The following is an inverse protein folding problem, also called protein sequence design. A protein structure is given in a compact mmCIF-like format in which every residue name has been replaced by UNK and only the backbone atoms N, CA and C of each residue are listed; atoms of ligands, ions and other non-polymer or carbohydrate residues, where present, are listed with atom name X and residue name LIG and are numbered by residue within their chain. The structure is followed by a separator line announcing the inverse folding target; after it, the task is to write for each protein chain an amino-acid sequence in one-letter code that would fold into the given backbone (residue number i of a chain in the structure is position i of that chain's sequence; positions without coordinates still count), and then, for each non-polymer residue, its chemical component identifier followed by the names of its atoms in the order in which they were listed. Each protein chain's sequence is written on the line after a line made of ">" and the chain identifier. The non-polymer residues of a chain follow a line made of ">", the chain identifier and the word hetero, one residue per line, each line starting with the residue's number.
data_IF_423902491284
#
_entry.id   IF_423902491284
#
_cell.length_a   1.000
_cell.length_b   1.000
_cell.length_c   1.000
_cell.angle_alpha   90.00
_cell.angle_beta   90.00
_cell.angle_gamma   90.00
#
_symmetry.space_group_name_H-M   'P 1'
#
loop_
_entity.id
_entity.type
_entity.pdbx_description
1 polymer ?
#
# COMPACT_ATOMS: atom_id res chain seq x y z
N UNK A 1 -1.15 15.29 6.87
CA UNK A 1 -2.55 15.33 6.91
C UNK A 1 -2.78 16.39 7.12
N UNK A 2 -4.45 16.74 6.54
CA UNK A 2 -5.30 17.55 6.06
C UNK A 2 -6.63 16.87 6.87
N UNK A 3 -7.18 17.42 7.61
CA UNK A 3 -8.84 17.39 8.35
C UNK A 3 -9.61 18.20 8.56
N UNK A 4 -10.83 18.30 8.98
CA UNK A 4 -11.70 19.25 8.37
C UNK A 4 -13.35 18.39 9.37
N UNK A 5 -14.00 19.13 9.53
CA UNK A 5 -15.26 18.77 10.35
C UNK A 5 -14.83 18.80 11.83
N UNK A 6 -15.21 17.71 12.59
CA UNK A 6 -15.31 17.67 14.13
C UNK A 6 -13.36 16.81 14.08
N UNK A 7 -12.50 16.39 12.90
CA UNK A 7 -11.68 15.97 12.63
C UNK A 7 -10.63 17.58 12.41
N UNK A 8 -10.82 18.57 12.28
CA UNK A 8 -10.07 19.75 12.25
C UNK A 8 -8.49 19.10 13.12
N UNK A 9 -8.78 18.66 13.99
CA UNK A 9 -7.41 18.27 15.04
C UNK A 9 -7.45 16.90 15.69
N UNK A 10 -6.62 16.40 15.91
CA UNK A 10 -6.48 15.02 16.69
C UNK A 10 -6.90 14.13 16.01
N UNK A 11 -6.58 13.78 14.22
CA UNK A 11 -6.52 12.85 13.61
C UNK A 11 -5.39 12.20 13.19
N UNK A 12 -4.88 11.19 12.94
CA UNK A 12 -3.40 10.68 12.55
C UNK A 12 -3.78 9.24 12.13
N UNK A 13 -2.77 9.01 10.75
CA UNK A 13 -2.85 7.80 10.19
C UNK A 13 -1.50 7.24 10.22
N UNK A 14 -1.03 6.28 11.17
CA UNK A 14 0.15 4.97 11.08
C UNK A 14 -0.40 4.42 9.77
N UNK A 15 0.97 3.98 8.99
CA UNK A 15 0.93 2.57 8.40
C UNK A 15 2.31 1.83 8.37
N UNK A 16 2.03 0.91 7.84
CA UNK A 16 3.05 -0.27 7.84
C UNK A 16 3.28 -1.26 6.78
N UNK A 17 4.36 -1.79 6.07
CA UNK A 17 4.06 -2.53 4.76
C UNK A 17 5.26 -3.64 5.31
N UNK A 18 4.65 -5.40 5.69
CA UNK A 18 5.39 -6.35 5.87
C UNK A 18 5.46 -6.89 4.78
N UNK A 19 6.45 -7.15 3.92
CA UNK A 19 7.31 -8.22 2.67
C UNK A 19 6.82 -9.55 3.42
N UNK A 20 6.02 -10.39 2.89
CA UNK A 20 6.22 -11.55 3.21
C UNK A 20 7.04 -12.63 2.11
N UNK A 21 7.68 -12.22 1.26
CA UNK A 21 8.14 -12.81 0.24
C UNK A 21 7.66 -13.12 -0.98
N UNK A 22 6.68 -13.41 -1.06
CA UNK A 22 5.50 -12.74 -2.67
C UNK A 22 4.62 -12.01 -2.29
N UNK A 23 4.26 -11.45 -1.60
CA UNK A 23 3.09 -10.76 -0.80
C UNK A 23 3.53 -9.67 0.16
N UNK A 24 2.63 -9.06 0.27
CA UNK A 24 2.87 -7.40 0.87
C UNK A 24 1.84 -7.44 1.90
N UNK A 25 1.95 -7.52 3.59
CA UNK A 25 0.51 -7.14 3.93
C UNK A 25 0.58 -6.00 4.31
N UNK A 26 0.14 -4.94 4.15
CA UNK A 26 -0.18 -3.44 4.19
C UNK A 26 -1.10 -3.32 5.53
N UNK A 27 -1.05 -2.49 6.36
CA UNK A 27 -1.61 -2.34 7.87
C UNK A 27 -1.59 -0.58 8.30
N UNK A 28 -2.98 -0.29 7.72
CA UNK A 28 -3.25 1.07 8.61
C UNK A 28 -4.27 1.13 9.87
N UNK A 29 -3.55 2.32 10.41
CA UNK A 29 -4.20 2.08 11.73
C UNK A 29 -4.36 4.06 11.83
N UNK A 30 -6.00 4.11 11.55
CA UNK A 30 -6.23 5.20 11.66
C UNK A 30 -6.52 5.56 13.32
N UNK A 31 -6.35 7.25 13.32
CA UNK A 31 -6.86 7.59 15.09
C UNK A 31 -7.82 8.76 14.43
N UNK A 32 -9.10 8.68 15.34
CA UNK A 32 -9.51 10.00 15.50
C UNK A 32 -10.58 10.09 16.23
N UNK A 33 -10.94 11.18 16.62
CA UNK A 33 -12.30 11.82 17.49
C UNK A 33 -13.57 11.24 17.17
N UNK A 34 -14.73 11.50 18.23
CA UNK A 34 -15.97 11.28 17.49
C UNK A 34 -16.37 12.19 16.60
N UNK A 35 -17.02 12.04 15.68
CA UNK A 35 -17.51 11.15 15.07
C UNK A 35 -16.41 9.37 14.69
N UNK A 36 -16.93 8.61 14.62
CA UNK A 36 -16.10 7.35 14.26
C UNK A 36 -16.23 7.60 12.27
N UNK A 37 -14.95 6.01 11.97
CA UNK A 37 -14.28 6.71 10.65
C UNK A 37 -15.94 5.73 10.19
N UNK A 38 -16.04 6.11 9.35
CA UNK A 38 -17.33 5.81 8.01
C UNK A 38 -16.98 5.13 7.07
N UNK A 39 -15.74 5.48 6.13
CA UNK A 39 -15.13 5.11 5.12
C UNK A 39 -13.75 5.06 5.00
N UNK A 40 -12.71 4.75 4.40
CA UNK A 40 -11.64 4.67 4.18
C UNK A 40 -10.99 4.37 2.31
N UNK A 41 -10.90 5.55 1.94
CA UNK A 41 -10.03 5.00 0.48
C UNK A 41 -9.01 5.08 0.46
N UNK A 42 -8.55 3.91 0.38
CA UNK A 42 -6.54 3.60 -0.24
C UNK A 42 -6.87 3.53 -1.52
N UNK A 43 -5.22 4.87 -2.39
CA UNK A 43 -5.19 4.71 -3.87
C UNK A 43 -4.81 3.75 -4.18
N UNK A 44 -4.92 2.97 -4.87
CA UNK A 44 -4.43 1.62 -6.04
C UNK A 44 -4.07 2.35 -7.44
N UNK A 45 -3.25 1.24 -8.06
CA UNK A 45 -3.05 1.65 -9.23
C UNK A 45 -3.89 1.33 -10.24
N UNK A 46 -4.15 1.81 -11.64
CA UNK A 46 -5.50 1.62 -12.24
C UNK A 46 -5.76 0.43 -13.30
N UNK A 47 -4.39 -0.20 -12.66
CA UNK A 47 -4.53 -1.75 -13.30
C UNK A 47 -4.97 -2.92 -12.20
N UNK A 48 -4.58 -2.50 -10.62
CA UNK A 48 -5.38 -3.08 -10.12
C UNK A 48 -6.30 -3.63 -9.80
N UNK A 49 -7.03 -4.88 -9.50
CA UNK A 49 -7.94 -5.72 -9.82
C UNK A 49 -8.35 -6.72 -8.27
N UNK A 50 -9.59 -6.99 -8.36
CA UNK A 50 -10.07 -8.15 -6.86
C UNK A 50 -8.51 -9.06 -6.49
N UNK A 51 -8.31 -9.35 -7.89
CA UNK A 51 -7.22 -10.72 -8.10
C UNK A 51 -5.86 -10.38 -7.40
N UNK A 52 -5.77 -9.10 -7.35
CA UNK A 52 -4.69 -8.69 -6.40
C UNK A 52 -5.13 -8.59 -4.57
N UNK A 53 -6.09 -9.27 -4.21
CA UNK A 53 -6.56 -8.68 -3.22
C UNK A 53 -6.56 -10.44 -2.64
N UNK A 54 -5.39 -10.97 -1.34
CA UNK A 54 -5.67 -11.82 -1.04
C UNK A 54 -6.41 -12.45 0.12
N UNK A 55 -6.45 -11.11 1.07
CA UNK A 55 -6.83 -10.92 2.32
C UNK A 55 -7.48 -9.13 2.91
N UNK A 56 -8.43 -8.74 3.13
CA UNK A 56 -8.91 -7.90 3.44
C UNK A 56 -9.58 -8.09 4.62
N UNK A 57 -9.21 -6.68 5.59
CA UNK A 57 -10.11 -6.84 6.78
C UNK A 57 -11.63 -6.35 7.33
N UNK A 58 -12.12 -5.59 6.02
CA UNK A 58 -13.30 -5.11 5.77
C UNK A 58 -13.98 -5.45 4.26
N UNK A 59 -15.51 -4.92 4.41
CA UNK A 59 -15.68 -5.12 3.15
C UNK A 59 -14.87 -3.93 2.49
N UNK A 60 -15.60 -3.99 1.41
CA UNK A 60 -14.48 -2.77 0.27
C UNK A 60 -15.41 -3.21 -1.27
N UNK A 61 -14.87 -2.16 -1.82
CA UNK A 61 -15.21 -1.65 -3.28
C UNK A 61 -13.88 -1.71 -4.32
N UNK A 62 -13.75 -1.26 -5.30
CA UNK A 62 -12.73 -1.21 -6.06
C UNK A 62 -13.60 -0.30 -7.12
N UNK A 63 -12.94 0.84 -7.41
CA UNK A 63 -13.40 2.03 -8.46
C UNK A 63 -12.49 3.41 -8.51
N UNK A 64 -13.20 4.12 -8.99
CA UNK A 64 -12.68 5.32 -9.38
C UNK A 64 -13.59 6.29 -8.22
N UNK A 65 -12.88 7.22 -7.36
CA UNK A 65 -13.81 8.06 -6.50
C UNK A 65 -13.45 8.96 -6.59
N UNK A 66 -14.18 10.18 -5.99
CA UNK A 66 -13.89 12.03 -6.33
C UNK A 66 -15.05 12.44 -5.33
N UNK A 67 -15.01 14.04 -5.36
CA UNK A 67 -15.85 14.66 -5.28
C UNK A 67 -17.26 14.22 -5.11
N UNK A 68 -18.14 13.97 -4.14
CA UNK A 68 -19.64 13.90 -4.50
C UNK A 68 -20.44 14.71 -3.15
N UNK A 69 -21.59 14.65 -2.79
CA UNK A 69 -22.33 15.20 -1.73
C UNK A 69 -22.33 14.79 -0.48
N UNK A 70 -21.66 13.46 -0.15
CA UNK A 70 -21.45 12.69 0.58
C UNK A 70 -19.83 12.89 1.35
N UNK A 71 -19.24 13.37 0.24
CA UNK A 71 -17.61 13.10 0.72
C UNK A 71 -16.95 14.76 1.00
N UNK A 72 -17.57 15.22 2.02
CA UNK A 72 -16.98 16.83 2.52
C UNK A 72 -15.41 16.87 2.85
N UNK A 73 -15.16 18.19 1.79
CA UNK A 73 -13.50 18.56 1.88
C UNK A 73 -12.76 17.33 0.82
N UNK A 74 -13.67 16.77 0.12
CA UNK A 74 -12.67 15.93 -0.76
C UNK A 74 -11.88 16.91 -1.90
N UNK A 75 -10.06 16.98 -2.07
CA UNK A 75 -9.69 17.73 -2.80
C UNK A 75 -10.77 18.25 -4.04
N UNK A 76 -10.23 19.67 -4.38
CA UNK A 76 -11.38 20.28 -6.01
C UNK A 76 -10.19 19.49 -6.72
N UNK A 77 -11.03 19.13 -7.77
CA UNK A 77 -10.56 18.55 -9.02
C UNK A 77 -9.95 17.08 -9.37
N UNK A 78 -9.93 16.52 -8.06
CA UNK A 78 -9.11 15.20 -7.62
C UNK A 78 -9.88 14.27 -7.90
N UNK A 79 -9.44 13.20 -8.32
CA UNK A 79 -9.52 11.65 -7.86
C UNK A 79 -8.56 10.65 -7.51
N UNK A 80 -9.42 9.46 -6.94
CA UNK A 80 -8.17 8.31 -6.99
C UNK A 80 -9.18 7.15 -7.60
N UNK A 81 -8.58 6.13 -8.63
CA UNK A 81 -8.18 4.96 -8.52
C UNK A 81 -8.37 4.34 -7.25
N UNK A 82 -9.21 3.41 -6.50
CA UNK A 82 -8.73 2.72 -5.31
C UNK A 82 -10.08 1.46 -4.86
N UNK A 83 -9.40 1.26 -3.39
CA UNK A 83 -9.88 0.41 -2.87
C UNK A 83 -10.80 1.45 -1.79
N UNK A 84 -12.34 1.27 -1.31
CA UNK A 84 -13.09 1.79 -0.50
C UNK A 84 -13.17 1.01 0.49
N UNK A 85 -12.55 1.03 1.81
CA UNK A 85 -13.01 0.33 3.24
C UNK A 85 -14.45 0.81 3.30
N UNK A 86 -15.00 -0.23 3.62
CA UNK A 86 -16.91 0.43 4.08
C UNK A 86 -16.72 -0.95 5.44
N UNK A 87 -17.61 -0.51 5.85
CA UNK A 87 -18.44 -1.14 7.38
C UNK A 87 -17.61 -0.68 8.92
N UNK A 88 -17.03 0.16 8.75
CA UNK A 88 -15.72 -0.39 9.46
C UNK A 88 -16.38 0.43 11.20
N UNK A 89 -16.51 -0.58 11.78
CA UNK A 89 -17.16 -0.49 13.34
C UNK A 89 -15.93 -0.71 13.75
N UNK A 90 -16.28 0.08 15.23
CA UNK A 90 -16.11 -0.06 16.53
C UNK A 90 -15.13 1.29 16.91
N UNK A 91 -13.94 1.31 18.10
CA UNK A 91 -13.57 3.07 18.23
C UNK A 91 -12.35 2.56 18.04
N UNK A 92 -11.96 4.08 17.57
CA UNK A 92 -10.76 4.77 17.50
C UNK A 92 -9.63 3.85 18.05
N UNK A 93 -8.34 3.42 18.08
CA UNK A 93 -8.09 3.43 17.09
C UNK A 93 -8.43 2.55 15.76
N UNK A 94 -8.76 2.75 14.18
CA UNK A 94 -9.21 1.78 13.40
C UNK A 94 -8.01 0.99 12.90
N UNK A 95 -8.10 -0.01 12.95
CA UNK A 95 -7.28 -0.39 11.79
C UNK A 95 -7.63 -1.73 11.10
N UNK A 96 -7.20 -1.34 9.68
CA UNK A 96 -7.05 -1.79 8.29
C UNK A 96 -6.24 -2.45 7.51
N UNK A 97 -6.35 -3.95 7.27
CA UNK A 97 -5.62 -4.20 6.59
C UNK A 97 -5.58 -4.85 5.71
N UNK A 98 -4.48 -5.21 4.58
CA UNK A 98 -5.28 -5.61 3.15
C UNK A 98 -3.50 -6.41 2.94
N UNK A 99 -3.63 -7.53 2.76
CA UNK A 99 -2.65 -8.70 1.31
C UNK A 99 -3.12 -9.02 0.34
N UNK A 100 -1.96 -7.91 -0.37
CA UNK A 100 -1.87 -7.80 -1.50
C UNK A 100 -0.42 -8.41 -2.31
N UNK A 101 -0.54 -9.20 -3.52
CA UNK A 101 0.83 -9.35 -4.30
C UNK A 101 1.45 -8.21 -4.79
N UNK A 102 1.06 -6.94 -4.49
CA UNK A 102 1.77 -5.31 -5.45
C UNK A 102 2.38 -5.15 -4.49
N UNK A 103 3.76 -4.68 -4.64
CA UNK A 103 4.64 -4.16 -3.70
C UNK A 103 3.67 -2.71 -3.42
N UNK A 104 5.05 -2.33 -2.86
CA UNK A 104 4.33 -0.55 -2.27
C UNK A 104 5.07 0.38 -3.02
N UNK A 105 4.02 1.49 -3.28
CA UNK A 105 4.35 2.65 -3.91
C UNK A 105 3.85 3.45 -2.81
N UNK A 106 4.43 5.18 -3.14
CA UNK A 106 3.46 6.26 -2.70
C UNK A 106 2.26 6.46 -3.53
N UNK A 107 1.22 6.94 -2.49
CA UNK A 107 -0.12 6.88 -3.01
C UNK A 107 -0.63 7.71 -2.07
N UNK A 108 -2.19 8.18 -2.14
CA UNK A 108 -2.93 8.99 -1.51
C UNK A 108 -3.78 8.19 -0.87
N UNK A 109 -4.97 8.93 0.46
CA UNK A 109 -6.02 8.25 0.56
C UNK A 109 -6.99 9.43 0.86
N UNK A 110 -8.09 9.20 1.23
CA UNK A 110 -9.35 9.57 1.90
C UNK A 110 -9.81 9.32 3.02
N UNK A 111 -10.38 9.66 4.07
CA UNK A 111 -11.11 9.20 5.13
C UNK A 111 -12.53 9.95 5.54
N UNK A 112 -13.49 9.36 5.67
CA UNK A 112 -14.85 10.04 6.00
C UNK A 112 -15.29 9.43 7.44
N UNK A 113 -15.76 10.24 8.32
CA UNK A 113 -16.69 10.08 9.37
C UNK A 113 -18.19 10.51 9.15
N UNK A 114 -18.91 10.88 10.33
CA UNK A 114 -19.66 11.45 10.41
C UNK A 114 -19.79 13.03 10.35
N UNK A 115 -20.82 13.75 10.39
CA UNK A 115 -20.93 15.07 10.73
C UNK A 115 -19.86 15.92 9.98
N UNK A 116 -19.45 15.58 8.95
CA UNK A 116 -18.97 15.97 7.43
C UNK A 116 -17.45 15.67 8.31
N UNK A 117 -17.09 15.14 8.69
CA UNK A 117 -15.78 14.78 9.40
C UNK A 117 -14.76 14.00 8.09
N UNK A 118 -13.57 14.82 7.87
CA UNK A 118 -12.79 13.80 7.14
C UNK A 118 -11.51 14.08 7.10
N UNK A 119 -10.66 13.70 6.45
CA UNK A 119 -9.17 13.19 6.33
C UNK A 119 -8.08 13.08 5.13
N UNK A 120 -7.27 13.88 4.55
CA UNK A 120 -6.51 13.19 3.77
C UNK A 120 -5.07 13.43 3.85
N UNK A 121 -3.88 12.99 3.16
CA UNK A 121 -2.52 13.40 3.08
C UNK A 121 -2.66 14.84 2.52
N UNK A 122 -1.31 15.23 2.67
CA UNK A 122 -1.33 16.67 2.49
C UNK A 122 -0.36 16.64 0.77
N UNK A 123 -0.56 15.71 0.66
CA UNK A 123 0.12 15.85 -0.89
C UNK A 123 -0.95 15.31 -1.77
N UNK A 124 -2.06 15.01 -1.55
CA UNK A 124 -3.46 14.21 -2.58
C UNK A 124 -2.94 15.07 -3.89
N UNK A 125 -2.88 13.71 -5.12
CA UNK A 125 -3.18 14.41 -5.96
C UNK A 125 -1.40 14.87 -6.87
N UNK A 126 -0.43 14.83 -5.90
CA UNK A 126 0.75 15.79 -6.22
C UNK A 126 1.60 14.38 -5.49
N UNK A 127 2.72 14.10 -7.21
CA UNK A 127 3.81 13.22 -7.15
C UNK A 127 5.08 13.42 -5.84
N UNK A 128 4.48 14.87 -5.32
CA UNK A 128 5.85 14.87 -4.08
C UNK A 128 5.00 15.37 -3.03
N UNK A 129 4.48 14.62 -2.49
CA UNK A 129 3.78 15.15 -1.42
C UNK A 129 4.14 13.94 -0.01
N UNK A 130 3.48 14.37 0.88
CA UNK A 130 3.42 13.50 2.30
C UNK A 130 2.41 12.24 2.10
N UNK A 131 2.53 11.32 0.89
CA UNK A 131 2.12 10.08 0.87
C UNK A 131 2.13 9.15 1.98
N UNK A 132 1.17 7.91 1.43
CA UNK A 132 1.37 7.13 2.39
C UNK A 132 1.91 5.81 1.66
N UNK A 133 2.34 4.42 1.96
CA UNK A 133 2.47 3.46 0.94
C UNK A 133 1.31 2.85 0.72
N UNK A 134 0.55 2.50 -0.52
CA UNK A 134 -0.21 1.67 -0.95
C UNK A 134 0.26 0.45 -2.15
N UNK A 135 -0.63 -0.34 -2.48
CA UNK A 135 -0.10 -1.45 -3.47
C UNK A 135 -0.13 -0.63 -4.88
N UNK A 136 1.36 -1.21 -5.50
CA UNK A 136 1.49 -0.61 -6.77
C UNK A 136 1.20 -1.27 -8.02
N UNK A 137 1.22 -0.56 -9.14
CA UNK A 137 0.75 -1.53 -10.46
C UNK A 137 0.67 -2.81 -10.72
N UNK A 138 2.59 -3.09 -10.48
CA UNK A 138 3.12 -4.22 -11.04
C UNK A 138 3.10 -5.15 -9.71
N UNK A 139 2.37 -6.39 -10.05
CA UNK A 139 2.67 -7.76 -9.27
C UNK A 139 3.98 -8.03 -9.07
N UNK A 140 4.69 -8.28 -8.02
CA UNK A 140 5.98 -8.50 -7.42
C UNK A 140 6.21 -9.78 -8.71
N UNK A 141 7.03 -9.52 -9.21
CA UNK A 141 7.73 -10.67 -9.95
C UNK A 141 8.02 -11.81 -8.97
N UNK A 142 7.83 -12.97 -9.36
CA UNK A 142 7.91 -14.25 -8.27
C UNK A 142 9.46 -14.09 -8.15
N UNK A 143 10.19 -14.22 -6.77
CA UNK A 143 11.87 -14.09 -6.47
C UNK A 143 12.09 -15.57 -7.74
N UNK A 144 12.64 -14.47 -8.78
CA UNK A 144 13.53 -15.78 -9.98
C UNK A 144 14.27 -16.28 -9.38
N UNK A 145 14.42 -17.51 -9.47
CA UNK A 145 15.51 -18.08 -8.52
C UNK A 145 16.45 -17.67 -9.38
N UNK A 146 17.30 -17.50 -8.49
CA UNK A 146 18.89 -16.87 -8.98
C UNK A 146 19.45 -18.14 -10.15
N UNK A 147 19.54 -17.45 -11.85
CA UNK A 147 19.56 -18.21 -12.87
C UNK A 147 20.71 -19.03 -11.69
N UNK A 148 20.83 -20.89 -12.26
CA UNK A 148 22.16 -21.44 -11.43
C UNK A 148 23.14 -20.91 -12.24
N UNK A 149 23.18 -19.99 -12.83
CA UNK A 149 24.69 -19.05 -13.63
C UNK A 149 25.40 -19.13 -12.37
N UNK A 150 25.05 -18.59 -11.05
CA UNK A 150 25.76 -17.91 -9.52
C UNK A 150 26.46 -19.64 -9.69
N UNK A 151 25.53 -20.73 -9.35
CA UNK A 151 26.21 -21.95 -9.22
C UNK A 151 27.23 -22.54 -9.86
N UNK A 152 26.69 -22.18 -11.35
CA UNK A 152 27.86 -22.64 -12.55
C UNK A 152 29.08 -21.76 -12.90
N UNK A 153 28.65 -20.19 -12.45
CA UNK A 153 30.12 -19.40 -12.31
C UNK A 153 30.89 -19.91 -10.71
N UNK A 154 30.41 -20.03 -9.78
CA UNK A 154 30.74 -20.77 -8.69
C UNK A 154 31.88 -21.97 -9.46
N UNK A 155 31.06 -23.04 -9.53
CA UNK A 155 31.74 -24.23 -9.93
C UNK A 155 32.79 -24.16 -11.16
N UNK A 156 32.36 -23.06 -12.00
CA UNK A 156 32.88 -22.98 -13.25
C UNK A 156 34.59 -22.81 -12.47
N UNK A 157 35.00 -21.35 -11.80
CA UNK A 157 35.70 -20.57 -11.44
C UNK A 157 36.61 -22.08 -10.26
N UNK A 158 35.73 -23.27 -9.56
CA UNK A 158 36.77 -23.85 -8.76
C UNK A 158 37.32 -24.83 -9.84
N UNK A 159 36.63 -25.42 -10.96
CA UNK A 159 37.12 -26.43 -11.86
C UNK A 159 38.07 -25.80 -12.65
N UNK A 160 38.29 -24.03 -13.02
CA UNK A 160 39.80 -23.82 -13.21
C UNK A 160 40.49 -23.73 -12.63
N UNK A 161 40.76 -23.02 -11.03
CA UNK A 161 41.47 -22.85 -10.12
C UNK A 161 42.17 -24.50 -9.93
N UNK A 162 41.64 -25.53 -9.62
CA UNK A 162 42.18 -26.88 -9.96
C UNK A 162 42.84 -27.36 -10.84
N UNK A 163 42.50 -27.00 -12.01
CA UNK A 163 42.85 -27.69 -13.27
C UNK A 163 44.66 -26.69 -13.31
N UNK A 164 44.53 -25.34 -13.22
CA UNK A 164 45.79 -24.33 -12.87
C UNK A 164 46.62 -24.86 -11.58
N UNK A 165 46.28 -25.32 -10.76
CA UNK A 165 46.90 -26.02 -9.68
C UNK A 165 47.70 -27.25 -10.07
N UNK A 166 47.48 -28.09 -11.26
CA UNK A 166 48.13 -29.00 -11.72
C UNK A 166 49.25 -28.76 -12.80
N UNK A 167 49.24 -27.78 -13.08
CA UNK A 167 50.02 -27.29 -13.90
C UNK A 167 51.20 -26.77 -13.70
N UNK A 168 51.15 -25.90 -12.55
CA UNK A 168 52.22 -25.40 -11.72
C UNK A 168 53.13 -26.19 -10.79
N UNK A 169 52.59 -28.13 -10.81
CA UNK A 169 53.81 -28.78 -9.92
C UNK A 169 54.21 -29.36 -10.78
N UNK A 170 55.37 -29.03 -11.63
CA UNK A 170 56.42 -29.46 -12.14
C UNK A 170 57.54 -28.73 -11.94
#
# INVERSE_FOLDING_TARGET
>A
MIGGGDWATGVSLGWSVADTGSTYLYTYTFNAPDPGLSHFDLEVSGNFTESNILEISNAYEIGSFSAGPSDPGWPEGESLYGIKFDDIEGEAPFTLTLLSDRAPMDGDFYAKGGKDSFAYNSGFGALDGANIWVPDTESHPAPVPEPGTMLLLGSGLIGIAGLGRKRFRK
#
